data_IF_356412760672
#
_entry.id   IF_356412760672
#
_cell.length_a   1.000
_cell.length_b   1.000
_cell.length_c   1.000
_cell.angle_alpha   90.00
_cell.angle_beta   90.00
_cell.angle_gamma   90.00
#
_symmetry.space_group_name_H-M   'P 1'
#
loop_
_entity.id
_entity.type
_entity.pdbx_description
1 polymer ?
#
# COMPACT_ATOMS: atom_id res chain seq x y z
N UNK A 1 8.66 -26.57 17.50
CA UNK A 1 9.58 -26.13 16.04
C UNK A 1 8.11 -26.92 15.05
N UNK A 2 7.67 -26.40 14.11
CA UNK A 2 7.35 -26.84 13.06
C UNK A 2 7.90 -26.59 11.79
N UNK A 3 8.16 -27.67 10.86
CA UNK A 3 9.33 -27.19 9.92
C UNK A 3 8.51 -28.00 8.61
N UNK A 4 8.16 -27.50 7.66
CA UNK A 4 7.66 -27.94 6.18
C UNK A 4 8.89 -28.50 5.58
N UNK A 5 8.14 -29.49 4.95
CA UNK A 5 9.48 -30.57 4.19
C UNK A 5 9.56 -31.18 2.80
N UNK A 6 7.93 -31.47 2.66
CA UNK A 6 7.24 -31.86 1.38
C UNK A 6 7.41 -30.70 0.24
N UNK A 7 7.96 -31.32 -0.93
CA UNK A 7 7.76 -30.39 -2.27
C UNK A 7 6.23 -29.82 -2.63
N UNK A 8 6.28 -28.79 -3.32
CA UNK A 8 5.32 -28.24 -4.13
C UNK A 8 5.68 -27.65 -5.37
N UNK A 9 4.69 -27.56 -6.15
CA UNK A 9 4.71 -26.67 -7.09
C UNK A 9 4.12 -25.21 -6.83
N UNK A 10 3.72 -25.24 -5.92
CA UNK A 10 2.92 -24.15 -5.78
C UNK A 10 1.05 -23.81 -6.78
N UNK A 11 1.19 -22.71 -6.87
CA UNK A 11 -0.75 -22.22 -7.39
C UNK A 11 -1.99 -22.17 -6.87
N UNK A 12 -2.64 -22.29 -7.09
CA UNK A 12 -3.73 -21.63 -6.76
C UNK A 12 -4.55 -22.21 -5.73
N UNK A 13 -4.23 -23.86 -5.52
CA UNK A 13 -4.75 -24.33 -4.18
C UNK A 13 -3.80 -24.43 -2.79
N UNK A 14 -2.49 -23.40 -3.28
CA UNK A 14 -1.64 -23.03 -2.39
C UNK A 14 -1.75 -21.74 -1.43
N UNK A 15 -2.19 -20.63 -2.84
CA UNK A 15 -2.41 -19.33 -2.72
C UNK A 15 -3.64 -18.94 -2.53
N UNK A 16 -4.59 -19.70 -2.95
CA UNK A 16 -6.28 -19.32 -2.58
C UNK A 16 -6.74 -20.09 -1.03
N UNK A 17 -6.47 -21.32 -1.23
CA UNK A 17 -7.13 -22.07 -0.07
C UNK A 17 -6.09 -22.79 0.86
N UNK A 18 -4.71 -22.65 1.02
CA UNK A 18 -3.80 -23.05 2.22
C UNK A 18 -3.16 -24.13 1.92
N UNK A 19 -3.21 -24.90 0.53
CA UNK A 19 -2.98 -26.25 0.58
C UNK A 19 -1.63 -26.21 0.70
N UNK A 20 -0.72 -26.98 1.67
CA UNK A 20 1.15 -27.25 1.70
C UNK A 20 1.15 -25.86 2.52
N UNK A 21 0.57 -25.02 3.21
CA UNK A 21 1.47 -24.50 4.34
C UNK A 21 1.37 -25.12 5.08
N UNK A 22 2.85 -24.76 6.02
CA UNK A 22 3.37 -25.42 6.94
C UNK A 22 2.34 -25.66 8.24
N UNK A 23 1.12 -24.57 8.37
CA UNK A 23 -0.27 -24.78 8.97
C UNK A 23 -1.23 -24.28 8.33
N UNK A 24 -2.12 -24.94 8.00
CA UNK A 24 -3.38 -24.56 7.51
C UNK A 24 -4.65 -24.71 8.90
N UNK A 25 -5.43 -23.51 9.14
CA UNK A 25 -6.35 -23.52 9.37
C UNK A 25 -7.64 -23.32 9.08
N UNK A 26 -8.71 -24.10 8.67
CA UNK A 26 -9.95 -23.96 8.29
C UNK A 26 -11.80 -24.23 9.41
N UNK A 27 -12.44 -24.64 8.38
CA UNK A 27 -13.49 -25.27 8.96
C UNK A 27 -14.41 -24.73 9.96
N UNK A 28 -13.98 -23.33 10.09
CA UNK A 28 -14.70 -22.77 11.31
C UNK A 28 -13.74 -23.24 12.68
N UNK A 29 -12.74 -23.59 12.62
CA UNK A 29 -11.76 -23.70 13.52
C UNK A 29 -10.82 -22.54 13.85
N UNK A 30 -10.47 -22.56 15.29
CA UNK A 30 -9.43 -21.27 15.74
C UNK A 30 -8.71 -22.15 16.59
N UNK A 31 -7.38 -21.55 16.63
CA UNK A 31 -6.27 -22.12 16.53
C UNK A 31 -5.25 -21.31 17.51
N UNK A 32 -4.84 -21.27 18.51
CA UNK A 32 -3.86 -20.39 19.05
C UNK A 32 -2.74 -20.80 19.29
N UNK A 33 -1.31 -20.36 18.63
CA UNK A 33 0.15 -20.45 18.57
C UNK A 33 0.74 -19.43 19.71
N UNK A 34 1.91 -20.31 20.54
CA UNK A 34 2.51 -19.03 21.13
C UNK A 34 4.37 -19.71 21.20
N UNK A 35 5.04 -18.77 20.73
CA UNK A 35 5.97 -19.27 21.10
C UNK A 35 6.77 -20.05 19.38
N UNK A 36 7.70 -20.09 19.68
CA UNK A 36 8.48 -20.92 18.69
C UNK A 36 8.68 -20.72 17.57
N UNK A 37 9.12 -21.73 16.52
CA UNK A 37 9.54 -21.05 14.72
C UNK A 37 8.74 -22.72 13.66
N UNK A 38 8.21 -21.37 12.95
CA UNK A 38 7.64 -22.30 11.76
C UNK A 38 8.21 -22.00 10.61
N UNK A 39 8.69 -22.57 9.90
CA UNK A 39 9.85 -23.04 8.10
C UNK A 39 9.04 -23.70 6.95
N UNK A 40 9.29 -22.73 5.94
CA UNK A 40 8.73 -24.34 5.23
C UNK A 40 9.64 -23.44 3.93
N UNK A 41 10.12 -24.05 2.98
CA UNK A 41 11.10 -23.89 1.81
C UNK A 41 10.23 -23.93 0.34
N UNK A 42 9.21 -24.97 0.42
CA UNK A 42 8.37 -25.61 -1.13
C UNK A 42 7.79 -24.08 -1.44
N UNK A 43 7.42 -24.43 -2.77
CA UNK A 43 6.64 -23.22 -3.60
C UNK A 43 5.17 -23.14 -3.15
N UNK A 44 4.77 -21.81 -2.84
CA UNK A 44 2.98 -21.96 -2.43
C UNK A 44 3.28 -22.36 -0.90
N UNK A 45 4.22 -22.81 -0.47
CA UNK A 45 4.13 -23.72 1.09
C UNK A 45 3.67 -21.95 2.49
N UNK A 46 3.24 -21.57 2.26
CA UNK A 46 2.59 -20.92 3.17
C UNK A 46 3.30 -21.05 4.91
N UNK A 47 3.50 -19.83 5.63
CA UNK A 47 4.15 -20.16 6.87
C UNK A 47 2.88 -20.52 7.82
N UNK A 48 1.72 -19.37 8.06
CA UNK A 48 0.62 -19.73 8.42
C UNK A 48 -0.66 -19.14 8.09
N UNK A 49 -1.89 -20.07 7.70
CA UNK A 49 -2.54 -19.80 6.64
C UNK A 49 -3.87 -19.95 7.38
N UNK A 50 -4.71 -19.02 7.37
CA UNK A 50 -6.38 -18.82 7.61
C UNK A 50 -6.74 -18.83 7.11
N UNK A 51 -7.94 -20.00 6.51
CA UNK A 51 -8.69 -20.13 5.51
C UNK A 51 -10.73 -20.05 5.41
N UNK A 52 -11.27 -18.48 5.36
CA UNK A 52 -12.85 -18.59 6.28
C UNK A 52 -13.73 -19.64 5.06
N UNK A 53 -13.25 -19.90 4.14
CA UNK A 53 -14.33 -20.81 3.48
C UNK A 53 -15.79 -19.84 2.97
N UNK A 54 -15.54 -18.61 2.41
CA UNK A 54 -16.34 -17.55 1.88
C UNK A 54 -17.01 -18.02 0.00
N UNK A 55 -16.19 -18.74 -0.14
CA UNK A 55 -16.01 -19.15 -1.55
C UNK A 55 -15.21 -18.34 -2.79
N UNK A 56 -14.54 -17.17 -1.85
CA UNK A 56 -13.61 -16.42 -2.77
C UNK A 56 -13.74 -15.24 -3.00
N UNK A 57 -15.99 -14.43 -2.55
CA UNK A 57 -16.24 -13.38 -2.59
C UNK A 57 -15.36 -12.93 -1.49
N UNK A 58 -15.06 -11.14 -2.25
CA UNK A 58 -15.32 -10.11 -1.22
C UNK A 58 -16.18 -9.85 -0.43
N UNK A 59 -15.75 -9.48 0.92
CA UNK A 59 -16.96 -8.96 1.91
C UNK A 59 -18.19 -9.61 2.28
N UNK A 60 -17.84 -10.91 1.38
CA UNK A 60 -18.53 -12.30 2.16
C UNK A 60 -17.67 -12.64 3.90
N UNK A 61 -19.32 -13.00 4.63
CA UNK A 61 -18.65 -14.01 5.68
C UNK A 61 -17.87 -14.81 5.63
N UNK A 62 -16.90 -15.15 6.25
CA UNK A 62 -16.07 -16.66 6.26
C UNK A 62 -17.46 -17.46 7.36
N UNK A 63 -16.75 -18.74 7.88
CA UNK A 63 -16.84 -19.50 8.63
C UNK A 63 -16.46 -19.44 10.30
N UNK A 64 -15.90 -18.46 10.31
CA UNK A 64 -15.59 -18.05 11.77
C UNK A 64 -14.04 -18.37 12.38
N UNK A 65 -13.40 -19.14 10.95
CA UNK A 65 -11.65 -20.10 11.24
C UNK A 65 -11.22 -18.41 11.57
N UNK A 66 -10.24 -19.09 12.50
CA UNK A 66 -9.74 -17.78 13.42
C UNK A 66 -8.40 -18.57 13.75
N UNK A 67 -7.35 -18.00 13.68
CA UNK A 67 -5.66 -18.01 14.32
C UNK A 67 -5.60 -16.91 14.73
N UNK A 68 -4.84 -17.32 16.29
CA UNK A 68 -4.02 -16.37 16.95
C UNK A 68 -3.05 -16.75 17.15
N UNK A 69 -1.71 -16.00 16.89
CA UNK A 69 -0.48 -16.19 16.78
C UNK A 69 0.27 -15.09 17.75
N UNK A 70 1.52 -15.32 18.44
CA UNK A 70 2.03 -14.63 19.16
C UNK A 70 3.56 -15.40 19.43
N UNK A 71 4.15 -14.25 19.70
CA UNK A 71 5.87 -14.69 19.66
C UNK A 71 6.37 -15.72 19.30
N UNK A 72 5.85 -15.48 17.35
CA UNK A 72 6.44 -17.16 16.71
C UNK A 72 7.46 -16.80 15.46
N UNK A 73 8.61 -17.14 15.56
CA UNK A 73 9.39 -17.06 14.52
C UNK A 73 8.32 -17.24 13.35
N UNK A 74 8.51 -16.79 11.88
CA UNK A 74 8.22 -17.54 10.65
C UNK A 74 9.07 -17.34 9.32
N UNK A 75 9.67 -18.72 9.14
CA UNK A 75 10.36 -17.84 7.93
C UNK A 75 10.08 -19.27 6.74
N UNK A 76 9.75 -18.59 5.38
CA UNK A 76 9.16 -19.11 4.07
C UNK A 76 10.21 -18.66 3.22
N UNK A 77 10.93 -19.40 2.30
CA UNK A 77 12.23 -19.47 1.17
C UNK A 77 11.01 -19.45 -0.13
N UNK A 78 10.20 -20.26 -0.60
CA UNK A 78 9.98 -20.66 -1.41
C UNK A 78 9.28 -19.68 -2.33
N UNK A 79 8.63 -19.70 -3.77
CA UNK A 79 7.65 -18.88 -4.64
C UNK A 79 6.37 -19.37 -3.87
N UNK A 80 5.79 -17.84 -3.63
CA UNK A 80 4.54 -17.30 -3.71
C UNK A 80 3.87 -18.31 -2.37
N UNK A 81 4.99 -17.99 -1.17
CA UNK A 81 5.24 -18.51 0.37
C UNK A 81 5.07 -17.74 1.11
N UNK A 82 3.93 -17.08 1.59
CA UNK A 82 3.62 -16.09 2.41
C UNK A 82 3.75 -15.91 3.59
N UNK A 83 4.04 -15.23 4.55
CA UNK A 83 4.42 -15.30 5.99
C UNK A 83 3.26 -15.49 7.03
N UNK A 84 2.31 -15.06 7.42
CA UNK A 84 0.80 -15.39 7.29
C UNK A 84 -0.02 -14.55 6.48
N UNK A 85 -0.86 -15.87 5.92
CA UNK A 85 -2.11 -15.70 4.96
C UNK A 85 -3.02 -16.12 5.39
N UNK A 86 -4.42 -14.91 5.06
CA UNK A 86 -5.72 -14.46 5.46
C UNK A 86 -6.39 -14.23 4.08
N UNK A 87 -7.40 -15.47 3.93
CA UNK A 87 -7.81 -15.69 2.67
C UNK A 87 -9.49 -16.37 2.83
N UNK A 88 -10.45 -15.91 1.91
CA UNK A 88 -12.09 -16.33 2.07
C UNK A 88 -12.66 -16.09 3.19
N UNK A 89 -12.55 -14.94 3.87
CA UNK A 89 -13.06 -14.17 4.94
C UNK A 89 -12.15 -14.84 6.55
N UNK A 90 -11.53 -15.36 6.15
CA UNK A 90 -10.64 -15.53 7.27
C UNK A 90 -9.88 -14.48 8.67
N UNK A 91 -9.88 -14.81 9.70
CA UNK A 91 -9.51 -14.36 10.67
C UNK A 91 -7.95 -14.51 11.28
N UNK A 92 -7.10 -13.48 11.44
CA UNK A 92 -6.00 -13.71 11.72
C UNK A 92 -5.72 -12.62 12.43
N UNK A 93 -5.17 -12.86 14.31
CA UNK A 93 -4.50 -12.36 15.18
C UNK A 93 -3.31 -12.58 15.51
N UNK A 94 -2.70 -11.47 14.84
CA UNK A 94 -0.63 -11.53 15.36
C UNK A 94 -0.44 -10.85 16.48
N UNK A 95 0.29 -10.81 17.58
CA UNK A 95 1.40 -9.98 17.95
C UNK A 95 2.49 -10.49 18.15
N UNK A 96 3.56 -9.21 18.02
CA UNK A 96 4.82 -9.67 18.25
C UNK A 96 5.49 -10.61 17.52
N UNK A 97 5.04 -10.91 16.02
CA UNK A 97 6.26 -11.88 15.42
C UNK A 97 7.23 -11.55 14.72
N UNK A 98 8.18 -12.33 14.37
CA UNK A 98 9.44 -12.32 13.33
C UNK A 98 9.33 -12.95 12.39
N UNK A 99 8.94 -12.38 11.32
CA UNK A 99 8.64 -12.97 9.97
C UNK A 99 9.70 -12.38 9.08
N UNK A 100 9.60 -13.73 8.22
CA UNK A 100 10.91 -13.38 6.76
C UNK A 100 10.86 -14.19 5.99
N UNK A 101 10.38 -13.52 4.73
CA UNK A 101 10.16 -14.36 3.59
C UNK A 101 11.01 -13.95 2.67
N UNK A 102 11.62 -14.94 1.88
CA UNK A 102 12.55 -14.90 0.59
C UNK A 102 12.29 -14.94 -0.90
N UNK A 103 11.37 -15.73 -0.75
CA UNK A 103 10.63 -16.13 -2.49
C UNK A 103 9.61 -15.24 -3.00
N UNK A 104 9.70 -15.28 -4.42
CA UNK A 104 9.41 -14.38 -5.11
C UNK A 104 7.57 -14.29 -4.60
N UNK A 105 7.04 -13.05 -5.09
CA UNK A 105 5.50 -13.41 -4.63
C UNK A 105 5.18 -13.63 -3.13
N UNK A 106 6.07 -13.06 -2.35
CA UNK A 106 6.11 -13.83 -0.91
C UNK A 106 5.38 -12.68 -0.24
N UNK A 107 4.39 -11.72 0.20
CA UNK A 107 4.58 -11.17 1.05
C UNK A 107 4.20 -11.49 2.55
N UNK A 108 5.11 -10.88 3.88
CA UNK A 108 4.96 -11.10 4.76
C UNK A 108 3.94 -10.73 5.88
N UNK A 109 3.02 -10.56 5.22
CA UNK A 109 1.60 -10.18 6.06
C UNK A 109 0.79 -10.25 4.43
N UNK A 110 0.17 -11.13 4.32
CA UNK A 110 -0.60 -11.60 2.94
C UNK A 110 -2.07 -12.07 3.50
N UNK A 111 -2.76 -11.39 2.11
CA UNK A 111 -4.52 -11.70 2.00
C UNK A 111 -4.53 -11.90 0.56
N UNK A 112 -5.13 -12.51 -0.06
CA UNK A 112 -5.59 -13.32 -1.25
C UNK A 112 -7.20 -13.37 -1.03
N UNK A 113 -7.63 -13.68 -2.36
CA UNK A 113 -9.20 -14.04 -2.85
C UNK A 113 -9.99 -14.15 -1.90
N UNK A 114 -11.51 -13.57 -1.53
CA UNK A 114 -12.35 -13.58 -0.64
C UNK A 114 -11.90 -12.48 0.40
N UNK A 115 -10.80 -12.11 0.58
CA UNK A 115 -10.48 -11.24 1.38
C UNK A 115 -10.70 -12.00 3.44
N UNK A 116 -11.06 -10.98 4.00
CA UNK A 116 -11.15 -11.31 5.45
C UNK A 116 -10.28 -10.75 6.15
N UNK A 117 -10.23 -10.30 8.01
CA UNK A 117 -9.61 -9.63 8.55
C UNK A 117 -8.32 -10.08 9.07
N UNK A 118 -7.64 -9.17 9.06
CA UNK A 118 -6.31 -9.39 9.73
C UNK A 118 -5.54 -8.31 10.69
N UNK A 119 -5.64 -8.37 12.28
CA UNK A 119 -5.14 -7.01 13.07
C UNK A 119 -4.18 -8.43 13.44
N UNK A 120 -2.68 -6.93 13.58
CA UNK A 120 -1.49 -7.22 13.82
C UNK A 120 -1.00 -6.36 15.26
N UNK A 121 -0.67 -6.78 16.02
CA UNK A 121 0.17 -5.37 17.03
C UNK A 121 1.62 -5.79 17.13
N UNK A 122 2.88 -4.96 16.74
CA UNK A 122 4.33 -5.54 17.48
C UNK A 122 4.75 -6.86 16.69
N UNK A 123 6.44 -6.84 15.99
CA UNK A 123 7.01 -7.70 15.71
C UNK A 123 7.62 -6.84 14.68
N UNK A 124 8.43 -7.89 13.35
CA UNK A 124 9.06 -7.65 12.52
C UNK A 124 8.62 -8.21 11.45
N UNK A 125 8.44 -7.57 10.37
CA UNK A 125 7.72 -8.23 8.95
C UNK A 125 8.51 -7.85 7.76
N UNK A 126 9.92 -8.82 7.46
CA UNK A 126 10.42 -8.78 6.60
C UNK A 126 10.54 -9.53 4.97
N UNK A 127 10.52 -9.08 3.57
CA UNK A 127 10.65 -9.66 2.64
C UNK A 127 11.44 -9.26 1.73
N UNK A 128 11.94 -10.26 0.79
CA UNK A 128 13.30 -9.82 0.39
C UNK A 128 13.07 -10.40 -1.48
N UNK A 129 12.06 -11.45 -1.47
CA UNK A 129 11.41 -11.33 -2.76
C UNK A 129 11.37 -10.70 -3.73
N UNK A 130 11.28 -10.49 -5.23
CA UNK A 130 10.31 -10.03 -6.21
C UNK A 130 9.13 -9.58 -5.99
N UNK A 131 8.73 -9.04 -6.35
CA UNK A 131 6.90 -8.74 -6.22
C UNK A 131 6.55 -8.96 -4.64
N UNK A 132 7.41 -9.02 -3.60
CA UNK A 132 6.99 -9.15 -2.29
C UNK A 132 6.98 -8.25 -1.26
N UNK A 133 6.12 -7.26 -0.90
CA UNK A 133 5.60 -6.36 -0.38
C UNK A 133 5.69 -6.26 1.25
N UNK A 134 6.19 -5.76 2.09
CA UNK A 134 5.77 -6.36 3.32
C UNK A 134 4.16 -6.15 3.76
N UNK A 135 3.21 -5.54 3.04
CA UNK A 135 1.65 -6.84 3.06
C UNK A 135 1.28 -6.26 2.06
N UNK A 136 0.43 -7.38 1.72
CA UNK A 136 -0.59 -7.43 0.21
C UNK A 136 -1.51 -7.71 0.82
N UNK A 137 -2.46 -6.87 0.10
CA UNK A 137 -4.12 -6.68 0.43
C UNK A 137 -4.64 -6.64 0.00
N UNK A 138 -5.86 -7.97 0.07
CA UNK A 138 -7.17 -8.09 -0.86
C UNK A 138 -7.98 -7.93 0.18
N UNK A 139 -7.71 -7.48 1.51
CA UNK A 139 -8.47 -7.75 2.69
C UNK A 139 -8.53 -6.44 3.84
N UNK A 140 -9.66 -6.26 4.58
CA UNK A 140 -9.30 -5.58 5.50
C UNK A 140 -7.99 -5.64 6.81
N UNK A 141 -6.94 -4.53 7.09
CA UNK A 141 -5.66 -5.11 7.39
C UNK A 141 -5.45 -4.19 8.22
N UNK A 142 -5.55 -4.39 9.58
CA UNK A 142 -4.99 -3.11 10.91
C UNK A 142 -3.23 -3.88 10.96
N UNK A 143 -2.59 -2.74 10.98
CA UNK A 143 -0.74 -3.30 11.33
C UNK A 143 -0.62 -2.21 12.69
N UNK A 144 -0.26 -2.18 13.99
CA UNK A 144 0.04 -1.11 14.85
C UNK A 144 1.53 -1.84 15.67
N UNK A 145 2.44 -0.46 15.70
CA UNK A 145 3.50 -1.00 16.53
C UNK A 145 4.40 -1.45 15.77
N UNK A 146 4.80 -2.55 14.79
CA UNK A 146 5.42 -3.04 13.85
C UNK A 146 6.60 -2.26 13.28
N UNK A 147 7.79 -3.25 12.97
CA UNK A 147 8.34 -2.86 11.68
C UNK A 147 8.22 -3.61 10.17
N UNK A 148 8.23 -2.80 9.53
CA UNK A 148 8.08 -3.39 7.75
C UNK A 148 8.94 -3.01 7.11
N UNK A 149 9.57 -4.20 6.61
CA UNK A 149 10.52 -3.98 5.41
C UNK A 149 10.11 -4.75 3.74
N UNK A 150 10.39 -3.68 3.35
CA UNK A 150 10.64 -5.10 1.33
C UNK A 150 12.15 -4.41 0.97
N UNK A 151 12.59 -5.45 0.98
CA UNK A 151 13.91 -5.46 -0.15
C UNK A 151 13.81 -4.98 -1.42
N UNK A 152 13.39 -5.60 -2.19
CA UNK A 152 13.18 -6.06 -4.00
C UNK A 152 11.49 -5.24 -4.55
N UNK A 153 10.88 -4.83 -3.05
CA UNK A 153 9.80 -4.46 -3.74
C UNK A 153 8.89 -3.56 -2.67
N UNK A 154 7.52 -2.92 -3.49
CA UNK A 154 7.00 -2.24 -2.56
C UNK A 154 6.70 -2.27 -1.05
N UNK A 155 6.62 -1.30 0.28
CA UNK A 155 6.07 -1.96 1.30
C UNK A 155 4.87 -2.39 1.21
N UNK A 156 3.89 -1.56 0.67
CA UNK A 156 2.15 -2.07 0.49
C UNK A 156 1.73 -2.37 -0.87
N UNK A 157 0.95 -3.19 -1.42
CA UNK A 157 0.07 -3.01 -2.02
C UNK A 157 -1.40 -3.31 -1.57
N UNK A 158 -2.14 -2.48 -2.40
CA UNK A 158 -3.43 -2.77 -1.98
C UNK A 158 -4.45 -3.05 -3.26
N UNK A 159 -5.21 -4.11 -3.22
CA UNK A 159 -5.74 -4.72 -4.74
C UNK A 159 -7.82 -4.07 -4.57
N UNK A 160 -8.09 -3.05 -5.21
CA UNK A 160 -9.07 -3.23 -4.91
C UNK A 160 -10.01 -2.78 -3.92
N UNK A 161 -11.35 -3.06 -3.46
CA UNK A 161 -11.54 -1.88 -2.66
C UNK A 161 -11.40 -2.05 -0.93
N UNK A 162 -10.17 -2.72 -0.94
CA UNK A 162 -9.94 -3.17 0.18
C UNK A 162 -9.17 -1.72 1.03
N UNK A 163 -9.16 -2.40 2.08
CA UNK A 163 -8.24 -1.18 3.23
C UNK A 163 -6.96 -1.38 4.34
N UNK A 164 -5.81 -1.01 4.38
CA UNK A 164 -4.83 -1.12 5.22
C UNK A 164 -4.78 0.34 6.06
N UNK A 165 -4.88 -0.11 7.46
CA UNK A 165 -4.31 0.86 8.47
C UNK A 165 -3.31 0.45 9.09
N UNK A 166 -2.15 1.81 9.56
CA UNK A 166 -1.26 1.68 9.73
C UNK A 166 -0.86 2.49 11.02
N UNK A 167 -0.78 1.74 12.40
CA UNK A 167 -0.85 2.77 13.46
C UNK A 167 0.29 2.82 14.56
N UNK A 168 1.42 3.89 14.11
CA UNK A 168 3.11 3.75 15.27
C UNK A 168 3.59 2.57 14.35
N UNK A 169 3.48 2.65 13.01
CA UNK A 169 4.39 1.44 12.19
C UNK A 169 5.49 2.47 11.58
N UNK A 170 6.63 1.50 11.69
CA UNK A 170 8.21 2.28 10.88
C UNK A 170 7.88 0.99 9.14
N UNK A 171 7.22 1.43 8.20
CA UNK A 171 7.70 1.27 6.88
C UNK A 171 8.83 1.79 6.31
N UNK A 172 9.56 0.52 5.78
CA UNK A 172 10.55 0.83 4.97
C UNK A 172 10.79 0.00 3.51
N UNK A 173 10.55 0.82 2.49
CA UNK A 173 10.30 0.13 0.90
C UNK A 173 11.74 0.79 -0.28
N UNK A 174 12.00 -0.42 -0.47
CA UNK A 174 12.88 -0.25 -1.36
C UNK A 174 12.85 -0.17 -2.61
N UNK A 175 11.97 -0.94 -3.39
CA UNK A 175 11.16 -1.11 -5.04
C UNK A 175 12.24 -1.16 -5.71
N UNK A 176 13.18 -1.88 -5.97
CA UNK A 176 14.71 -2.57 -6.87
C UNK A 176 14.20 -2.81 -8.24
N UNK A 177 13.24 -3.16 -8.38
CA UNK A 177 12.49 -3.91 -9.47
C UNK A 177 11.43 -3.83 -9.80
N UNK A 178 10.64 -3.04 -10.94
CA UNK A 178 9.35 -2.93 -11.34
C UNK A 178 9.12 -5.01 -11.36
N UNK A 179 7.65 -5.29 -11.14
CA UNK A 179 7.37 -6.84 -11.59
C UNK A 179 5.66 -6.61 -11.80
N UNK A 180 5.62 -8.04 -12.35
CA UNK A 180 4.27 -7.77 -13.24
C UNK A 180 3.84 -6.82 -14.18
N UNK A 181 2.93 -5.84 -14.38
CA UNK A 181 2.68 -5.10 -15.16
C UNK A 181 3.49 -3.50 -14.55
N UNK A 182 3.53 -3.33 -13.48
CA UNK A 182 4.60 -2.12 -13.37
C UNK A 182 5.06 -1.36 -14.22
N UNK A 183 5.05 -0.06 -14.31
CA UNK A 183 5.97 0.51 -14.87
C UNK A 183 6.52 1.58 -14.25
N UNK A 184 6.37 2.37 -13.02
CA UNK A 184 6.83 3.13 -12.01
C UNK A 184 7.34 1.77 -11.11
N UNK A 185 8.36 2.51 -10.09
CA UNK A 185 8.68 2.46 -9.00
C UNK A 185 7.94 2.46 -7.81
N UNK A 186 7.08 2.40 -7.20
CA UNK A 186 6.97 2.77 -5.46
C UNK A 186 6.87 2.21 -4.23
N UNK A 187 6.46 3.20 -3.29
CA UNK A 187 6.66 2.27 -2.42
C UNK A 187 4.88 1.58 -1.50
N UNK A 188 4.31 2.72 -1.82
CA UNK A 188 2.37 2.19 -1.54
C UNK A 188 1.96 2.17 -3.00
N UNK A 189 1.78 1.05 -3.58
CA UNK A 189 0.97 0.68 -4.67
C UNK A 189 -0.76 0.84 -3.86
N UNK A 190 -1.32 1.46 -5.01
CA UNK A 190 -2.64 1.31 -4.79
C UNK A 190 -3.66 1.02 -5.93
N UNK A 191 -4.04 -0.17 -6.53
CA UNK A 191 -4.58 -0.44 -7.85
C UNK A 191 -5.63 -1.48 -7.57
N UNK A 192 -6.09 -1.59 -8.85
CA UNK A 192 -6.94 -2.78 -9.23
C UNK A 192 -6.41 -3.48 -10.52
N UNK A 193 -6.36 -4.53 -10.54
CA UNK A 193 -5.83 -5.45 -11.04
C UNK A 193 -6.86 -5.97 -12.37
N UNK A 194 -6.22 -7.04 -12.95
CA UNK A 194 -7.35 -7.81 -13.82
C UNK A 194 -7.38 -9.39 -13.26
N UNK A 195 -6.91 -9.84 -12.26
CA UNK A 195 -6.93 -11.26 -12.34
C UNK A 195 -8.65 -11.32 -11.93
N UNK A 196 -9.39 -10.30 -11.11
CA UNK A 196 -11.07 -10.77 -10.54
C UNK A 196 -10.21 -11.47 -9.34
N UNK A 197 -9.19 -11.06 -8.14
CA UNK A 197 -9.46 -11.68 -7.13
C UNK A 197 -9.86 -10.79 -5.92
N UNK A 198 -9.63 -9.71 -6.31
CA UNK A 198 -10.35 -8.22 -5.20
C UNK A 198 -11.53 -7.82 -6.23
N UNK A 199 -12.69 -7.59 -5.39
CA UNK A 199 -13.69 -6.28 -6.17
C UNK A 199 -13.59 -5.53 -6.05
N UNK A 200 -14.17 -4.74 -7.53
CA UNK A 200 -13.31 -3.30 -8.00
C UNK A 200 -14.25 -2.35 -6.52
N UNK A 201 -14.18 -1.10 -5.97
CA UNK A 201 -14.35 -0.35 -5.43
C UNK A 201 -13.79 0.79 -4.70
N UNK A 202 -13.65 1.72 -3.45
CA UNK A 202 -12.86 2.77 -3.29
C UNK A 202 -11.80 2.02 -2.48
N UNK A 203 -10.22 1.46 -2.68
CA UNK A 203 -9.18 1.16 -1.43
C UNK A 203 -9.02 2.52 -0.56
N UNK A 204 -8.90 1.66 0.73
CA UNK A 204 -8.51 2.75 1.30
C UNK A 204 -6.81 2.29 2.21
N UNK A 205 -6.09 3.35 2.05
CA UNK A 205 -4.94 3.96 3.26
C UNK A 205 -4.78 4.94 4.13
N UNK A 206 -4.69 4.09 5.71
CA UNK A 206 -4.48 5.40 6.76
C UNK A 206 -3.09 4.49 7.50
N UNK A 207 -2.63 5.90 7.64
CA UNK A 207 -1.11 5.93 8.58
C UNK A 207 -1.54 6.67 9.66
N UNK A 208 -1.35 6.69 10.81
CA UNK A 208 -0.88 7.32 12.14
C UNK A 208 -0.09 7.19 12.81
N UNK A 209 0.48 8.22 12.76
CA UNK A 209 2.46 8.31 13.48
C UNK A 209 3.28 7.54 12.59
N UNK A 210 4.46 6.92 13.46
CA UNK A 210 5.51 6.22 12.89
C UNK A 210 6.16 6.79 12.13
N UNK A 211 6.65 6.05 11.22
CA UNK A 211 7.42 6.36 9.42
C UNK A 211 6.94 5.72 8.36
N UNK A 212 7.24 6.86 7.08
CA UNK A 212 7.55 5.88 6.07
C UNK A 212 8.46 6.31 5.22
N UNK A 213 9.10 5.24 5.19
CA UNK A 213 10.85 5.31 4.61
C UNK A 213 10.86 4.78 2.98
N UNK A 214 10.61 5.91 1.80
CA UNK A 214 10.51 5.36 0.87
C UNK A 214 11.93 5.46 0.04
N UNK A 215 12.42 4.43 -0.24
CA UNK A 215 14.38 4.21 -0.83
C UNK A 215 14.25 4.55 -2.44
N UNK A 216 12.96 3.90 -3.09
CA UNK A 216 13.09 4.19 -4.51
C UNK A 216 11.80 4.19 -5.04
N UNK A 217 11.67 5.03 -6.24
CA UNK A 217 10.11 5.32 -6.76
C UNK A 217 8.96 6.24 -6.20
N UNK A 218 8.00 6.43 -6.40
CA UNK A 218 6.80 7.35 -5.92
C UNK A 218 7.03 6.83 -4.31
N UNK A 219 6.32 7.77 -3.62
CA UNK A 219 5.62 7.02 -2.14
C UNK A 219 4.85 6.69 -1.98
N UNK A 220 4.18 7.16 -3.03
CA UNK A 220 2.25 6.59 -3.40
C UNK A 220 2.10 6.87 -5.09
N UNK A 221 1.65 5.30 -5.42
CA UNK A 221 1.04 5.25 -6.86
C UNK A 221 -0.13 4.90 -6.71
N UNK A 222 -1.55 5.39 -7.56
CA UNK A 222 -2.26 5.29 -7.46
C UNK A 222 -2.79 5.00 -9.13
N UNK A 223 -3.44 3.72 -9.35
CA UNK A 223 -3.81 3.19 -10.84
C UNK A 223 -4.47 2.25 -10.71
N UNK A 224 -5.53 2.52 -12.01
CA UNK A 224 -7.18 1.87 -11.99
C UNK A 224 -8.15 2.30 -10.97
N UNK A 225 -8.12 2.40 -9.97
CA UNK A 225 -8.92 2.27 -8.61
C UNK A 225 -9.60 3.73 -8.10
N UNK A 226 -10.19 4.05 -7.31
CA UNK A 226 -10.38 4.79 -6.27
C UNK A 226 -9.94 4.40 -5.23
N UNK A 227 -9.16 5.85 -4.89
CA UNK A 227 -8.11 5.60 -3.49
C UNK A 227 -8.81 7.00 -2.29
N UNK A 228 -8.34 6.54 -0.88
CA UNK A 228 -8.30 7.78 -0.26
C UNK A 228 -7.16 6.97 0.55
N UNK A 229 -6.10 8.01 0.89
CA UNK A 229 -5.13 7.59 1.55
C UNK A 229 -5.39 8.57 2.97
N UNK A 230 -5.39 8.71 3.57
CA UNK A 230 -5.19 9.30 5.19
C UNK A 230 -4.14 9.31 6.07
N UNK A 231 -3.46 10.37 6.42
CA UNK A 231 -1.96 10.68 6.99
C UNK A 231 -2.42 11.27 8.06
N UNK A 232 -1.94 11.14 9.52
CA UNK A 232 -1.61 11.48 10.51
C UNK A 232 -0.43 11.37 10.91
N UNK A 233 -0.12 12.89 11.32
CA UNK A 233 1.32 12.63 12.47
C UNK A 233 2.53 11.55 11.84
N UNK A 234 2.86 11.48 10.20
CA UNK A 234 3.64 10.67 9.58
C UNK A 234 4.88 10.83 9.44
N UNK A 235 6.18 10.87 10.06
CA UNK A 235 7.48 10.53 9.02
C UNK A 235 7.43 10.16 7.87
N UNK A 236 7.61 11.03 6.95
CA UNK A 236 7.50 10.60 5.53
C UNK A 236 9.34 11.37 5.19
N UNK A 237 9.89 9.81 4.62
CA UNK A 237 11.41 10.13 3.94
C UNK A 237 11.58 9.67 2.74
N UNK A 238 11.38 10.87 1.61
CA UNK A 238 11.39 10.13 0.42
C UNK A 238 13.39 10.39 0.13
N UNK A 239 13.50 9.41 -0.13
CA UNK A 239 15.19 8.90 -0.44
C UNK A 239 15.05 9.30 -2.15
N UNK A 240 14.45 9.37 -2.77
CA UNK A 240 14.33 8.73 -4.07
C UNK A 240 14.56 10.65 -4.69
N UNK A 241 15.66 10.27 -6.17
CA UNK A 241 16.18 11.49 -6.72
C UNK A 241 14.75 12.08 -7.09
N UNK A 242 14.17 11.66 -8.08
CA UNK A 242 12.65 12.42 -8.33
C UNK A 242 11.75 13.25 -7.32
N UNK A 243 12.13 12.60 -6.19
CA UNK A 243 11.06 13.20 -5.34
C UNK A 243 9.19 13.28 -5.38
N UNK A 244 9.16 12.29 -6.46
CA UNK A 244 7.55 12.11 -6.74
C UNK A 244 7.22 11.70 -5.03
N UNK A 245 6.01 12.69 -4.73
CA UNK A 245 5.16 12.49 -3.37
C UNK A 245 3.81 11.08 -3.85
N UNK A 246 3.50 11.99 -4.80
CA UNK A 246 2.25 10.91 -5.09
C UNK A 246 2.30 11.19 -6.63
N UNK A 247 1.71 9.43 -7.33
CA UNK A 247 1.24 9.82 -8.61
C UNK A 247 -0.40 9.32 -8.64
N UNK A 248 -0.97 9.92 -9.40
CA UNK A 248 -2.55 9.22 -9.99
C UNK A 248 -2.51 9.21 -11.52
N UNK A 249 -2.27 8.19 -11.98
CA UNK A 249 -2.25 8.05 -13.74
C UNK A 249 -2.64 6.67 -13.86
N UNK A 250 -2.75 6.28 -14.91
CA UNK A 250 -2.68 5.13 -15.86
C UNK A 250 -1.38 4.30 -15.45
N UNK A 251 -1.51 3.04 -15.71
CA UNK A 251 0.11 1.84 -15.25
C UNK A 251 -0.60 0.50 -15.85
N UNK A 252 0.34 -0.31 -16.15
CA UNK A 252 0.16 -1.42 -16.75
C UNK A 252 -1.28 -2.10 -16.56
N UNK A 253 -1.88 -1.34 -15.62
CA UNK A 253 -3.81 -2.11 -15.56
C UNK A 253 -4.41 -1.56 -16.52
N UNK A 254 -5.95 -2.14 -16.02
CA UNK A 254 -6.72 -2.05 -16.57
C UNK A 254 -7.75 -2.26 -15.77
N UNK A 255 -9.24 -1.76 -15.32
CA UNK A 255 -10.47 -1.95 -15.20
C UNK A 255 -11.18 -0.91 -14.03
N UNK A 256 -10.61 0.20 -13.67
CA UNK A 256 -11.24 1.61 -12.98
C UNK A 256 -10.40 2.34 -13.12
N UNK A 257 -10.66 3.95 -12.52
CA UNK A 257 -10.51 5.27 -12.93
C UNK A 257 -9.38 5.35 -11.90
N UNK A 258 -8.60 6.43 -12.59
CA UNK A 258 -7.44 6.89 -11.28
C UNK A 258 -7.78 8.19 -10.78
N UNK A 259 -8.62 8.04 -9.35
CA UNK A 259 -9.33 8.73 -8.68
C UNK A 259 -8.28 8.81 -7.31
N UNK A 260 -7.84 9.79 -6.92
CA UNK A 260 -7.31 9.49 -5.06
C UNK A 260 -7.92 10.82 -4.36
N UNK A 261 -7.91 10.76 -2.93
CA UNK A 261 -8.06 11.80 -2.37
C UNK A 261 -7.38 11.37 -0.96
N UNK A 262 -6.37 12.49 -0.99
CA UNK A 262 -5.15 12.48 0.13
C UNK A 262 -5.83 13.56 1.25
N UNK A 263 -6.05 13.22 2.58
CA UNK A 263 -6.04 13.85 3.46
C UNK A 263 -4.90 13.60 4.76
N UNK A 264 -4.52 14.97 5.11
CA UNK A 264 -3.65 14.96 5.60
C UNK A 264 -4.06 16.43 6.57
N UNK A 265 -3.32 15.82 7.68
CA UNK A 265 -3.27 16.17 9.05
C UNK A 265 -2.26 16.57 10.01
N UNK A 266 -1.76 17.43 10.48
CA UNK A 266 -0.30 17.40 11.46
C UNK A 266 0.55 16.98 10.40
N UNK A 267 0.43 17.06 9.27
CA UNK A 267 1.62 16.20 8.41
C UNK A 267 2.28 17.30 7.35
N UNK A 268 3.47 16.87 7.40
CA UNK A 268 4.77 17.79 6.74
C UNK A 268 4.59 16.70 5.62
N UNK A 269 4.27 17.24 4.34
CA UNK A 269 4.40 16.84 3.50
C UNK A 269 5.42 17.04 2.15
N UNK A 270 6.53 16.54 1.11
CA UNK A 270 7.81 17.00 0.49
C UNK A 270 7.52 16.23 -0.58
N UNK A 271 7.44 16.89 -1.89
CA UNK A 271 7.76 16.59 -2.96
C UNK A 271 6.82 17.33 -4.52
N UNK A 272 6.85 16.38 -5.47
CA UNK A 272 6.49 16.85 -6.81
C UNK A 272 4.86 15.57 -6.49
N UNK A 273 3.88 15.82 -6.60
CA UNK A 273 2.72 15.44 -7.05
C UNK A 273 2.50 15.50 -8.84
N UNK A 274 1.74 14.00 -9.02
CA UNK A 274 1.43 13.78 -10.47
C UNK A 274 0.44 13.08 -10.98
N UNK A 275 -0.16 14.34 -11.61
CA UNK A 275 -1.55 14.02 -12.29
C UNK A 275 -2.08 13.95 -13.44
N UNK A 276 -2.25 12.11 -14.20
CA UNK A 276 -2.76 12.20 -15.35
C UNK A 276 -3.71 13.07 -16.11
N UNK A 277 -3.71 13.77 -17.20
CA UNK A 277 -4.50 13.99 -17.63
C UNK A 277 -6.40 13.35 -17.78
N UNK A 278 -6.11 11.81 -17.55
CA UNK A 278 -7.57 11.15 -17.28
C UNK A 278 -7.49 10.74 -16.02
N UNK A 279 -7.54 11.64 -14.89
CA UNK A 279 -6.57 11.38 -13.15
C UNK A 279 -7.43 12.99 -12.41
N UNK A 280 -8.02 12.37 -11.45
CA UNK A 280 -8.31 13.12 -10.50
C UNK A 280 -8.02 13.27 -9.19
N UNK A 281 -7.47 14.55 -8.56
CA UNK A 281 -6.97 14.08 -7.12
C UNK A 281 -8.12 15.08 -6.25
N UNK A 282 -8.02 15.31 -5.32
CA UNK A 282 -8.59 15.62 -4.26
C UNK A 282 -7.21 15.75 -2.83
N UNK A 283 -6.61 16.64 -3.07
CA UNK A 283 -5.86 16.98 -1.89
C UNK A 283 -6.01 17.92 -0.21
N UNK A 284 -6.39 17.28 0.63
CA UNK A 284 -6.81 18.19 1.90
C UNK A 284 -5.85 18.13 3.05
N UNK A 285 -5.44 19.61 3.27
CA UNK A 285 -4.38 19.75 4.56
C UNK A 285 -5.42 20.19 4.96
N UNK A 286 -5.52 19.83 6.59
CA UNK A 286 -5.98 20.28 7.69
C UNK A 286 -4.81 20.31 8.98
N UNK A 287 -5.42 20.82 9.86
CA UNK A 287 -4.30 20.96 11.50
C UNK A 287 -2.68 21.36 11.43
N UNK A 288 -2.43 22.49 10.32
CA UNK A 288 -1.08 22.72 10.84
C UNK A 288 -0.77 22.13 10.05
N UNK A 289 -0.82 21.34 8.85
CA UNK A 289 0.01 20.74 8.21
C UNK A 289 0.82 21.21 6.71
N UNK A 290 1.59 20.94 6.01
CA UNK A 290 2.38 21.84 5.45
C UNK A 290 2.91 21.22 3.89
N UNK A 291 2.68 21.33 3.04
CA UNK A 291 3.01 20.81 2.14
C UNK A 291 4.41 21.71 0.73
N UNK A 292 5.19 21.18 0.95
CA UNK A 292 6.97 21.53 -0.43
C UNK A 292 7.04 20.98 -1.14
N UNK A 293 6.40 21.30 -2.06
CA UNK A 293 6.14 20.96 -3.79
C UNK A 293 5.57 21.38 -4.63
N UNK A 294 5.34 20.54 -5.67
CA UNK A 294 5.00 21.29 -7.37
C UNK A 294 3.61 20.43 -7.49
N UNK A 295 2.41 20.58 -8.16
CA UNK A 295 1.54 19.83 -9.14
C UNK A 295 1.49 20.16 -10.51
N UNK A 296 1.65 19.08 -11.51
CA UNK A 296 1.98 18.69 -12.87
C UNK A 296 1.12 17.40 -13.30
N UNK A 297 1.27 17.35 -14.57
CA UNK A 297 0.96 16.46 -15.33
C UNK A 297 1.89 15.40 -16.26
N UNK A 298 3.17 15.74 -16.49
CA UNK A 298 4.11 15.56 -17.28
C UNK A 298 4.49 14.08 -16.38
N UNK A 299 4.03 13.01 -16.87
CA UNK A 299 3.87 11.73 -16.39
C UNK A 299 4.83 10.99 -17.43
N UNK A 300 6.04 10.24 -17.90
CA UNK A 300 6.84 9.60 -18.83
C UNK A 300 6.91 8.06 -17.51
N UNK A 301 6.26 7.04 -18.00
CA UNK A 301 7.15 6.21 -17.25
C UNK A 301 8.53 5.82 -17.58
N UNK A 302 8.96 4.59 -16.68
CA UNK A 302 10.41 3.47 -16.81
C UNK A 302 10.60 3.23 -18.39
N UNK A 303 9.42 3.56 -19.29
CA UNK A 303 10.18 3.02 -20.37
C UNK A 303 10.29 4.12 -21.70
N UNK A 304 10.50 5.22 -20.87
CA UNK A 304 10.44 6.56 -21.96
C UNK A 304 9.20 6.92 -22.53
N UNK A 305 8.12 6.36 -22.14
CA UNK A 305 6.49 6.62 -23.10
C UNK A 305 5.92 7.19 -22.22
N UNK A 306 5.38 8.29 -22.56
CA UNK A 306 4.24 9.61 -22.00
C UNK A 306 3.15 8.92 -21.88
N UNK A 307 3.34 8.76 -20.67
CA UNK A 307 1.83 8.40 -19.96
C UNK A 307 0.65 9.25 -20.00
N UNK A 308 0.84 10.88 -19.77
CA UNK A 308 0.18 12.03 -19.84
C UNK A 308 1.31 13.42 -20.22
N UNK A 309 0.50 14.49 -20.68
CA UNK A 309 1.32 15.46 -20.92
C UNK A 309 0.67 16.67 -20.40
N UNK A 310 -0.46 16.60 -19.90
CA UNK A 310 -0.87 17.42 -19.13
C UNK A 310 -1.71 16.71 -17.77
N UNK A 311 -2.08 18.29 -16.74
CA UNK A 311 -2.55 17.89 -15.09
C UNK A 311 -4.26 17.67 -15.60
N UNK A 312 -4.31 16.88 -15.10
CA UNK A 312 -6.09 15.82 -14.64
C UNK A 312 -6.31 16.95 -13.94
N UNK A 313 -7.65 16.54 -13.32
CA UNK A 313 -8.48 17.51 -12.30
C UNK A 313 -7.75 17.13 -10.86
N UNK A 314 -7.66 18.39 -10.58
CA UNK A 314 -6.91 18.63 -9.13
C UNK A 314 -7.72 19.58 -8.46
N UNK A 315 -8.29 19.31 -7.17
CA UNK A 315 -8.82 20.03 -6.21
C UNK A 315 -8.08 20.14 -4.59
N UNK A 316 -7.51 21.37 -4.49
CA UNK A 316 -6.44 21.61 -3.37
C UNK A 316 -7.40 22.26 -2.03
N UNK A 317 -7.45 22.00 -0.86
CA UNK A 317 -8.06 22.82 0.20
C UNK A 317 -7.10 22.85 0.63
N UNK A 318 -6.37 24.04 1.48
CA UNK A 318 -5.68 23.97 2.53
C UNK A 318 -6.93 24.41 3.69
N UNK A 319 -7.12 24.40 5.40
CA UNK A 319 -7.35 25.13 5.91
C UNK A 319 -6.93 26.54 6.41
N UNK A 320 -7.18 26.73 7.35
CA UNK A 320 -6.62 27.95 8.10
C UNK A 320 -5.21 28.19 8.35
N UNK A 321 -4.82 27.17 9.49
CA UNK A 321 -3.16 26.60 9.55
C UNK A 321 -2.13 25.85 8.95
N UNK A 322 -2.70 25.49 7.63
CA UNK A 322 -2.00 24.82 6.80
C UNK A 322 -1.25 25.64 5.58
N UNK A 323 -0.21 25.40 5.18
CA UNK A 323 0.39 26.01 4.10
C UNK A 323 0.88 25.03 2.91
N UNK A 324 1.33 25.90 2.13
CA UNK A 324 1.86 25.29 1.06
C UNK A 324 3.34 25.97 0.25
N UNK A 325 3.96 25.52 0.61
CA UNK A 325 5.37 25.97 -0.49
C UNK A 325 5.84 25.79 -1.86
N UNK A 326 5.94 26.82 -2.96
CA UNK A 326 6.10 25.52 -4.63
C UNK A 326 7.11 25.67 -4.57
N UNK A 327 7.87 24.26 -4.98
CA UNK A 327 8.99 24.09 -5.49
C UNK A 327 8.69 24.02 -6.88
N UNK A 328 7.91 24.39 -7.76
CA UNK A 328 8.07 24.69 -9.28
C UNK A 328 6.40 25.92 -9.24
N UNK A 329 6.12 25.73 -10.85
CA UNK A 329 4.95 26.02 -11.10
C UNK A 329 3.88 25.09 -11.49
N UNK A 330 2.72 25.07 -10.63
CA UNK A 330 2.20 24.44 -9.97
C UNK A 330 0.46 24.62 -10.66
N UNK A 331 -0.05 23.81 -11.16
CA UNK A 331 -1.21 23.59 -11.78
C UNK A 331 -2.72 22.50 -11.38
N UNK A 332 -3.54 23.32 -10.86
CA UNK A 332 -4.86 22.87 -10.19
C UNK A 332 -6.23 23.41 -10.78
N UNK A 333 -7.03 22.36 -11.12
CA UNK A 333 -8.61 22.56 -11.41
C UNK A 333 -9.12 23.88 -10.04
N UNK A 334 -9.36 23.54 -8.94
CA UNK A 334 -9.66 24.56 -8.19
C UNK A 334 -8.83 24.60 -6.80
N UNK A 335 -8.84 25.61 -6.20
CA UNK A 335 -7.70 25.80 -4.87
C UNK A 335 -9.22 26.48 -3.95
N UNK A 336 -9.32 26.12 -3.09
CA UNK A 336 -10.04 26.20 -1.51
C UNK A 336 -8.98 26.89 -0.22
N UNK A 337 -8.99 27.59 -0.41
CA UNK A 337 -8.13 28.43 0.73
C UNK A 337 -7.56 29.67 1.03
N UNK A 338 -6.77 29.70 2.08
CA UNK A 338 -6.56 31.47 2.07
C UNK A 338 -5.00 31.29 1.18
N UNK A 339 -4.82 32.41 -0.31
CA UNK A 339 -3.43 32.79 -0.87
C UNK A 339 -2.30 32.81 -0.11
N UNK A 340 -2.77 33.54 1.16
CA UNK A 340 -1.44 34.00 2.04
C UNK A 340 -1.07 32.88 2.36
N UNK A 341 -1.50 31.39 2.61
CA UNK A 341 -1.21 30.67 3.20
C UNK A 341 -0.15 29.71 1.88
N UNK A 342 0.22 30.26 0.96
CA UNK A 342 0.62 29.73 -0.41
C UNK A 342 2.25 30.97 -0.34
N UNK A 343 2.87 30.15 0.11
CA UNK A 343 4.54 30.31 -0.73
C UNK A 343 4.71 30.50 -1.89
N UNK A 344 5.08 31.47 -2.76
CA UNK A 344 4.96 31.18 -3.88
C UNK A 344 6.42 30.96 -4.42
N UNK A 345 7.73 31.41 -3.61
CA UNK A 345 9.24 30.85 -3.99
C UNK A 345 9.75 30.78 -5.42
N UNK A 346 9.37 32.17 -6.07
CA UNK A 346 9.90 32.15 -7.37
C UNK A 346 8.71 31.64 -8.42
N UNK A 347 7.57 30.71 -7.86
CA UNK A 347 6.58 30.19 -8.66
C UNK A 347 6.01 30.55 -8.64
N UNK A 348 4.70 30.04 -9.92
CA UNK A 348 3.30 30.73 -9.98
C UNK A 348 2.07 29.12 -9.96
N UNK A 349 1.33 29.49 -8.74
CA UNK A 349 -0.10 28.83 -8.86
C UNK A 349 -0.92 29.21 -9.72
N UNK A 350 -1.13 28.30 -10.66
CA UNK A 350 -2.24 28.01 -11.71
C UNK A 350 -3.49 27.51 -11.55
N UNK A 351 -4.69 28.34 -10.82
CA UNK A 351 -6.08 27.65 -10.40
C UNK A 351 -6.88 27.77 -11.97
N UNK A 352 -7.28 26.28 -12.61
CA UNK A 352 -8.23 26.77 -13.51
C UNK A 352 -7.15 27.52 -14.92
N UNK A 353 -5.61 28.08 -15.01
CA UNK A 353 -5.39 28.08 -15.96
C UNK A 353 -4.96 29.71 -15.97
N UNK A 354 -5.54 30.88 -14.61
CA UNK A 354 -5.09 31.61 -14.47
C UNK A 354 -3.84 31.67 -13.19
N UNK A 355 -3.56 32.40 -13.02
CA UNK A 355 -2.66 32.63 -12.46
C UNK A 355 -3.42 33.37 -10.85
N UNK A 356 -3.06 32.23 -9.54
CA UNK A 356 -3.22 32.96 -8.26
C UNK A 356 -2.32 34.36 -7.87
N UNK A 357 -3.39 35.35 -7.20
CA UNK A 357 -3.18 35.99 -6.57
C UNK A 357 -3.02 36.64 -5.16
N UNK A 358 -1.91 37.36 -4.60
CA UNK A 358 -2.29 37.12 -3.47
C UNK A 358 -1.35 36.12 -2.24
N UNK A 359 -0.93 35.44 -2.97
CA UNK A 359 -0.09 34.31 -2.79
C UNK A 359 1.35 34.98 -2.01
N UNK A 360 2.45 34.88 -0.88
CA UNK A 360 3.50 35.05 -0.15
C UNK A 360 5.02 35.04 -1.14
#
# INVERSE_FOLDING_TARGET
>A
MLTKTGDSDGGDNCNFYGLNAALLVKGGSKTTITGGSITSNANGANGVFSYGGNGGKNGESGDGTTVTIKDTKITTMGDGSGGIMTTGGGITNASNLKVTTTGQSSAAIRTDRGGGTVVVDGGSYESSGLGSPAIYSTADITVSNAELKSYRAEGVCIEGLNSIKLENCNLTAKNTERNGNATFLDSIMIYQSMSGDADSGTSSFTMNGGSLTSQSGHVFHVTNTDAVITLNDVKIVNEDSEKILLSVCADGWSGGKNIATLKASKQTLAGAIKVGNDSTLNLELSDGSSFEGSVDGKISNAKGESVSTEVGTVSVTLDSTSTWTLSADSYVSSFNGNAANVTANGHTLYVNGVALTGTK
#
